data_IF_467985298675
#
_entry.id   IF_467985298675
#
_cell.length_a   1.000
_cell.length_b   1.000
_cell.length_c   1.000
_cell.angle_alpha   90.00
_cell.angle_beta   90.00
_cell.angle_gamma   90.00
#
_symmetry.space_group_name_H-M   'P 1'
#
loop_
_entity.id
_entity.type
_entity.pdbx_description
1 polymer ?
#
# COMPACT_ATOMS: atom_id res chain seq x y z
N UNK A 1 -14.40 11.42 18.69
CA UNK A 1 -13.95 11.39 17.38
C UNK A 1 -15.06 12.84 16.58
N UNK A 2 -14.88 13.06 15.75
CA UNK A 2 -16.35 14.41 15.72
C UNK A 2 -16.88 13.20 14.71
N UNK A 3 -18.54 13.20 14.91
CA UNK A 3 -19.08 12.26 14.14
C UNK A 3 -19.66 12.88 12.91
N UNK A 4 -19.03 13.69 12.22
CA UNK A 4 -18.49 13.99 11.06
C UNK A 4 -17.85 13.82 9.92
N UNK A 5 -16.76 13.13 10.91
CA UNK A 5 -15.42 12.28 10.54
C UNK A 5 -15.95 10.87 9.44
N UNK A 6 -16.45 10.45 9.93
CA UNK A 6 -16.75 8.93 9.54
C UNK A 6 -18.00 9.02 8.16
N UNK A 7 -18.68 9.86 8.74
CA UNK A 7 -19.57 10.36 7.35
C UNK A 7 -18.69 10.66 6.02
N UNK A 8 -17.99 11.64 6.26
CA UNK A 8 -17.12 12.36 5.09
C UNK A 8 -16.22 11.09 4.81
N UNK A 9 -15.26 10.56 5.25
CA UNK A 9 -15.02 9.58 4.98
C UNK A 9 -15.88 8.37 3.98
N UNK A 10 -17.13 8.08 4.04
CA UNK A 10 -17.91 7.34 3.45
C UNK A 10 -18.60 7.85 1.89
N UNK A 11 -18.57 9.25 2.49
CA UNK A 11 -18.64 10.11 0.74
C UNK A 11 -17.67 9.71 -0.41
N UNK A 12 -16.22 9.73 0.37
CA UNK A 12 -14.84 9.15 -0.80
C UNK A 12 -14.72 8.07 -0.71
N UNK A 13 -15.32 6.94 -0.19
CA UNK A 13 -15.40 5.58 -0.43
C UNK A 13 -15.50 5.03 -2.15
N UNK A 14 -14.40 4.24 -2.06
CA UNK A 14 -14.64 3.69 -3.52
C UNK A 14 -14.37 1.96 -3.32
N UNK A 15 -14.86 1.25 -4.26
CA UNK A 15 -14.26 -0.09 -4.78
C UNK A 15 -12.76 0.18 -4.86
N UNK A 16 -12.31 -0.95 -4.88
CA UNK A 16 -11.32 -1.41 -5.46
C UNK A 16 -11.68 -2.75 -7.09
N UNK A 17 -11.04 -2.36 -8.12
CA UNK A 17 -11.26 -2.90 -9.45
C UNK A 17 -9.93 -3.27 -10.49
N UNK A 18 -10.21 -4.03 -11.45
CA UNK A 18 -8.60 -4.33 -12.03
C UNK A 18 -8.33 -3.08 -12.85
N UNK A 19 -9.63 -2.24 -12.57
CA UNK A 19 -9.05 -1.02 -13.51
C UNK A 19 -9.06 0.39 -12.58
N UNK A 20 -8.55 1.39 -12.69
CA UNK A 20 -8.72 2.76 -11.87
C UNK A 20 -10.18 3.11 -11.89
N UNK A 21 -11.09 3.03 -10.79
CA UNK A 21 -12.56 3.66 -10.61
C UNK A 21 -12.35 5.28 -10.98
N UNK A 22 -11.47 5.69 -11.05
CA UNK A 22 -10.83 7.53 -11.58
C UNK A 22 -11.24 7.56 -13.17
N UNK A 23 -11.40 8.26 -14.14
CA UNK A 23 -11.74 8.82 -15.38
C UNK A 23 -9.80 9.11 -15.62
N UNK A 24 -9.27 9.48 -15.12
CA UNK A 24 -7.49 9.99 -14.99
C UNK A 24 -7.23 10.01 -13.53
N UNK A 25 -5.74 10.50 -13.54
CA UNK A 25 -5.01 10.53 -12.78
C UNK A 25 -5.42 11.93 -12.02
N UNK A 26 -6.05 13.07 -12.60
CA UNK A 26 -6.17 14.18 -11.95
C UNK A 26 -7.39 14.20 -10.90
N UNK A 27 -8.09 13.33 -11.66
CA UNK A 27 -9.78 13.06 -10.27
C UNK A 27 -9.47 11.93 -9.50
N UNK A 28 -8.00 10.57 -9.64
CA UNK A 28 -6.79 10.15 -8.48
C UNK A 28 -6.95 11.48 -7.45
N UNK A 29 -6.22 12.05 -7.77
CA UNK A 29 -5.35 13.48 -7.01
C UNK A 29 -6.07 13.82 -6.34
N UNK A 30 -7.18 14.52 -7.01
CA UNK A 30 -8.49 15.34 -6.32
C UNK A 30 -9.07 14.96 -5.51
N UNK A 31 -9.27 13.24 -5.57
CA UNK A 31 -9.96 12.67 -4.69
C UNK A 31 -8.92 12.18 -3.19
N UNK A 32 -7.64 12.17 -3.88
CA UNK A 32 -6.28 11.65 -2.40
C UNK A 32 -6.00 13.55 -1.64
N UNK A 33 -6.62 14.21 -2.75
CA UNK A 33 -6.18 16.01 -1.75
C UNK A 33 -6.70 16.06 -0.73
N UNK A 34 -8.59 15.08 -0.77
CA UNK A 34 -10.04 15.58 0.11
C UNK A 34 -9.75 13.84 1.01
N UNK A 35 -8.81 12.78 0.94
CA UNK A 35 -8.92 12.09 1.64
C UNK A 35 -7.58 12.20 2.71
N UNK A 36 -6.69 13.46 2.58
CA UNK A 36 -5.47 12.98 3.17
C UNK A 36 -5.49 13.61 4.13
N UNK A 37 -6.68 14.59 4.86
CA UNK A 37 -6.47 15.61 5.80
C UNK A 37 -7.66 14.84 6.93
N UNK A 38 -8.62 13.97 5.99
CA UNK A 38 -9.45 13.32 7.04
C UNK A 38 -8.83 12.15 7.77
N UNK A 39 -7.36 11.38 7.27
CA UNK A 39 -6.30 11.13 7.92
C UNK A 39 -5.55 11.02 8.87
N UNK A 40 -6.16 12.16 9.23
CA UNK A 40 -5.02 13.41 10.61
C UNK A 40 -5.44 12.22 12.05
N UNK A 41 -6.44 11.89 12.08
CA UNK A 41 -6.79 11.13 13.21
C UNK A 41 -5.66 9.68 13.60
N UNK A 42 -5.02 9.26 12.50
CA UNK A 42 -4.17 8.10 12.43
C UNK A 42 -3.19 8.40 12.03
N UNK A 43 -1.66 9.32 12.08
CA UNK A 43 -0.90 9.80 11.12
C UNK A 43 -0.13 8.93 10.63
N UNK A 44 0.10 7.61 10.78
CA UNK A 44 1.04 6.16 10.59
C UNK A 44 0.26 5.87 9.50
N UNK A 45 -1.51 6.02 9.64
CA UNK A 45 -2.42 5.28 8.31
C UNK A 45 -2.30 6.28 7.20
N UNK A 46 -2.05 8.15 7.38
CA UNK A 46 -2.25 8.93 6.57
C UNK A 46 -0.46 9.14 6.54
N UNK A 47 0.66 9.07 6.57
CA UNK A 47 1.93 8.76 5.61
C UNK A 47 1.84 7.69 5.41
N UNK A 48 1.08 6.52 4.89
CA UNK A 48 1.44 5.57 4.68
C UNK A 48 0.28 6.01 3.02
N UNK A 49 -1.14 6.52 3.36
CA UNK A 49 -1.75 6.94 2.35
C UNK A 49 -0.79 7.82 1.45
N UNK A 50 -0.17 8.76 1.78
CA UNK A 50 0.59 9.60 1.37
C UNK A 50 1.70 8.67 0.35
N UNK A 51 2.01 7.88 0.93
CA UNK A 51 2.95 7.29 0.39
C UNK A 51 2.84 6.16 -0.99
N UNK A 52 1.66 5.59 -0.99
CA UNK A 52 0.79 5.51 -1.98
C UNK A 52 0.19 6.49 -3.10
N UNK A 53 -0.12 7.71 -2.98
CA UNK A 53 -0.47 8.57 -3.89
C UNK A 53 0.82 8.73 -4.49
N UNK A 54 2.04 9.14 -3.98
CA UNK A 54 3.13 9.71 -4.47
C UNK A 54 4.24 8.33 -5.28
N UNK A 55 3.74 6.82 -4.94
CA UNK A 55 4.21 5.87 -5.52
C UNK A 55 3.42 5.59 -6.89
N UNK A 56 1.80 6.28 -7.15
CA UNK A 56 1.11 6.56 -8.09
C UNK A 56 1.67 7.61 -8.69
N UNK A 57 2.27 8.47 -8.41
CA UNK A 57 2.85 9.31 -9.64
C UNK A 57 3.80 8.50 -10.24
N UNK A 58 4.60 8.30 -9.66
CA UNK A 58 6.30 7.82 -9.84
C UNK A 58 5.87 6.54 -10.81
N UNK A 59 4.99 5.75 -10.51
CA UNK A 59 4.48 5.01 -11.59
C UNK A 59 3.95 4.97 -12.86
N UNK A 60 3.48 5.90 -12.97
CA UNK A 60 2.42 7.24 -13.93
C UNK A 60 3.65 8.00 -14.72
N UNK A 61 4.53 8.47 -14.31
CA UNK A 61 6.28 8.87 -14.83
C UNK A 61 6.57 8.26 -15.67
N UNK A 62 7.26 6.61 -14.87
CA UNK A 62 7.21 5.63 -15.21
C UNK A 62 7.06 4.82 -16.88
N UNK A 63 5.57 5.21 -16.89
CA UNK A 63 4.27 4.28 -17.62
C UNK A 63 3.97 2.62 -17.30
N UNK A 64 4.11 2.60 -16.03
CA UNK A 64 3.87 1.38 -15.59
C UNK A 64 2.61 1.27 -15.13
N UNK A 65 1.71 1.47 -15.75
CA UNK A 65 0.25 1.04 -15.67
C UNK A 65 -0.30 0.09 -14.65
N UNK A 66 0.32 -0.97 -14.63
CA UNK A 66 -0.10 -2.06 -13.37
C UNK A 66 0.33 -1.70 -12.31
N UNK A 67 1.07 -1.17 -12.07
CA UNK A 67 1.69 -0.97 -10.60
C UNK A 67 0.78 0.44 -10.12
N UNK A 68 0.55 1.61 -10.93
CA UNK A 68 -0.09 2.64 -11.33
C UNK A 68 -1.68 2.27 -10.25
N UNK A 69 -2.47 0.93 -10.93
CA UNK A 69 -3.75 0.72 -10.52
C UNK A 69 -3.21 -0.02 -9.36
N UNK A 70 -2.40 -0.97 -9.19
CA UNK A 70 -2.09 -1.54 -7.47
C UNK A 70 -2.16 -0.77 -6.58
N UNK A 71 -1.15 0.99 -6.73
CA UNK A 71 -0.77 1.85 -5.66
C UNK A 71 -2.64 2.78 -5.85
N UNK A 72 -3.25 2.73 -6.57
CA UNK A 72 -4.56 3.04 -6.81
C UNK A 72 -5.46 2.37 -5.80
N UNK A 73 -5.32 1.19 -5.96
CA UNK A 73 -6.33 0.10 -5.38
C UNK A 73 -6.14 -0.06 -3.78
N UNK A 74 -4.14 0.21 -3.40
CA UNK A 74 -4.00 0.17 -2.46
C UNK A 74 -4.19 1.11 -1.38
N UNK A 75 -4.50 2.64 -2.16
CA UNK A 75 -4.95 4.01 -1.24
C UNK A 75 -6.53 3.72 -1.00
N UNK A 76 -6.99 3.15 -2.42
CA UNK A 76 -8.86 2.45 -1.51
C UNK A 76 -8.85 2.01 -0.51
N UNK A 77 -8.33 0.48 -0.46
CA UNK A 77 -7.88 -0.06 0.51
C UNK A 77 -7.62 0.19 1.76
N UNK A 78 -7.05 1.31 1.85
CA UNK A 78 -6.31 1.96 2.94
C UNK A 78 -7.42 3.18 3.73
N UNK A 79 -8.16 3.87 3.07
CA UNK A 79 -9.07 4.14 3.44
C UNK A 79 -10.59 3.43 3.64
N UNK A 80 -10.75 2.54 3.00
CA UNK A 80 -11.64 1.94 3.35
C UNK A 80 -11.60 0.56 4.71
N UNK A 81 -10.30 0.52 5.00
CA UNK A 81 -9.81 -0.62 6.28
C UNK A 81 -9.96 1.25 7.18
N UNK A 82 -9.63 2.25 7.19
CA UNK A 82 -9.74 3.33 7.91
C UNK A 82 -11.39 3.40 8.30
N UNK A 83 -12.36 3.71 7.82
CA UNK A 83 -13.52 3.43 7.99
C UNK A 83 -14.24 2.46 8.63
N UNK A 84 -13.42 1.66 8.18
CA UNK A 84 -14.32 0.04 9.28
C UNK A 84 -13.82 -0.23 10.72
N UNK A 85 -12.30 0.73 10.87
CA UNK A 85 -11.98 0.71 12.09
C UNK A 85 -12.27 1.40 12.84
N UNK A 86 -12.78 2.44 11.99
CA UNK A 86 -13.74 4.20 12.94
C UNK A 86 -15.22 3.46 13.59
N UNK A 87 -15.64 2.46 12.35
CA UNK A 87 -16.92 2.04 12.85
C UNK A 87 -17.17 1.07 13.70
N UNK A 88 -15.67 0.16 14.04
CA UNK A 88 -16.05 -0.54 15.24
C UNK A 88 -15.74 -0.49 16.62
N UNK A 89 -14.86 0.98 16.43
CA UNK A 89 -14.45 1.90 17.41
C UNK A 89 -15.75 2.63 18.21
N UNK A 90 -16.99 2.75 17.40
CA UNK A 90 -18.12 3.40 17.72
C UNK A 90 -19.27 2.45 18.39
N UNK A 91 -19.10 1.26 18.18
CA UNK A 91 -19.74 0.54 19.39
C UNK A 91 -19.30 0.12 20.44
N UNK A 92 -20.30 0.93 21.37
CA UNK A 92 -20.22 0.20 22.72
C UNK A 92 -19.76 -1.09 22.89
N UNK A 93 -18.55 -1.42 22.92
CA UNK A 93 -18.36 -3.32 23.33
C UNK A 93 -19.09 -3.25 25.18
N UNK A 94 -20.00 -3.21 25.45
CA UNK A 94 -20.65 -3.45 26.70
C UNK A 94 -19.82 -5.13 26.72
N UNK A 95 -18.05 -5.57 26.91
CA UNK A 95 -18.35 -6.57 26.76
C UNK A 95 -17.49 -6.53 28.29
N UNK A 96 -18.38 -7.23 29.34
CA UNK A 96 -17.99 -7.78 31.01
C UNK A 96 -16.66 -8.12 30.63
N UNK A 97 -15.49 -7.59 31.26
CA UNK A 97 -14.19 -7.80 32.08
C UNK A 97 -14.70 -9.51 31.98
N UNK A 98 -13.86 -10.55 31.77
CA UNK A 98 -12.88 -11.43 32.10
C UNK A 98 -11.38 -11.77 32.52
N UNK A 99 -11.37 -11.73 33.75
CA UNK A 99 -10.43 -11.91 34.64
C UNK A 99 -9.25 -12.23 33.78
N UNK A 100 -8.40 -11.30 34.07
CA UNK A 100 -6.94 -11.73 33.69
C UNK A 100 -6.31 -12.96 34.26
N UNK A 101 -5.92 -13.88 33.38
CA UNK A 101 -5.30 -15.30 33.63
C UNK A 101 -4.37 -14.90 32.67
N UNK A 102 -2.47 -15.16 32.89
CA UNK A 102 -1.27 -14.84 32.44
C UNK A 102 -0.78 -16.13 31.70
N UNK A 103 -1.33 -16.43 30.69
CA UNK A 103 -1.25 -17.45 29.58
C UNK A 103 0.12 -16.41 28.59
N UNK A 104 1.56 -16.85 28.86
CA UNK A 104 2.74 -16.42 28.11
C UNK A 104 1.91 -17.55 26.61
N UNK A 105 2.02 -16.94 25.78
CA UNK A 105 2.32 -17.04 24.41
C UNK A 105 2.75 -16.12 23.50
N UNK A 106 3.99 -16.39 23.20
CA UNK A 106 4.84 -15.65 22.28
C UNK A 106 4.41 -16.35 20.89
N UNK A 107 3.26 -15.95 19.71
CA UNK A 107 3.33 -16.33 18.46
C UNK A 107 4.71 -15.40 18.06
N UNK A 108 5.56 -16.53 17.84
CA UNK A 108 6.73 -16.36 16.99
C UNK A 108 6.27 -16.08 15.56
N UNK A 109 5.88 -15.40 14.65
CA UNK A 109 5.58 -15.47 13.81
C UNK A 109 7.17 -15.35 12.26
N UNK A 110 7.72 -16.36 12.09
CA UNK A 110 8.56 -16.33 11.37
C UNK A 110 8.60 -17.14 10.18
N UNK A 111 8.61 -16.72 8.65
CA UNK A 111 8.74 -17.56 7.73
C UNK A 111 7.79 -17.97 7.02
N UNK A 112 7.12 -17.23 6.19
CA UNK A 112 6.89 -17.58 4.94
C UNK A 112 7.70 -18.00 3.96
N UNK A 113 8.01 -19.32 3.59
CA UNK A 113 8.77 -19.76 2.27
C UNK A 113 8.26 -18.70 1.08
N UNK A 114 8.53 -17.58 0.43
CA UNK A 114 8.09 -17.32 -0.63
C UNK A 114 8.97 -15.96 -1.15
N UNK A 115 10.75 -16.37 -0.87
CA UNK A 115 11.33 -15.41 -0.95
C UNK A 115 13.00 -15.83 -1.55
N UNK A 116 13.23 -16.99 -2.38
CA UNK A 116 14.37 -17.31 -2.95
C UNK A 116 14.72 -17.59 -4.23
N UNK A 117 13.23 -17.60 -4.60
CA UNK A 117 13.48 -17.60 -6.55
C UNK A 117 13.81 -16.34 -7.18
N UNK A 118 13.50 -15.22 -6.90
CA UNK A 118 13.67 -13.66 -7.19
C UNK A 118 14.92 -13.03 -7.21
N UNK A 119 15.22 -13.31 -6.51
CA UNK A 119 17.25 -12.68 -5.92
C UNK A 119 17.86 -13.05 -6.64
N UNK A 120 17.65 -14.72 -7.64
CA UNK A 120 18.74 -15.53 -8.24
C UNK A 120 18.82 -15.02 -9.70
N UNK A 121 17.33 -14.68 -9.88
CA UNK A 121 17.28 -13.84 -11.48
C UNK A 121 17.91 -12.58 -11.55
N UNK A 122 17.51 -11.73 -10.66
CA UNK A 122 18.35 -10.88 -10.63
C UNK A 122 19.70 -10.62 -10.73
N UNK A 123 20.43 -11.43 -9.77
CA UNK A 123 21.38 -11.47 -9.57
C UNK A 123 22.59 -12.00 -11.11
N UNK A 124 21.87 -12.91 -11.83
CA UNK A 124 22.17 -13.62 -12.63
C UNK A 124 21.84 -12.62 -14.04
N UNK A 125 20.92 -11.92 -13.77
CA UNK A 125 20.87 -10.85 -15.37
C UNK A 125 21.82 -9.69 -15.09
N UNK A 126 21.93 -9.16 -13.88
CA UNK A 126 22.76 -8.74 -13.52
C UNK A 126 24.11 -8.65 -13.92
N UNK A 127 24.87 -9.80 -13.65
CA UNK A 127 26.23 -10.47 -13.39
C UNK A 127 26.70 -10.85 -15.43
N UNK A 128 25.38 -11.11 -16.47
CA UNK A 128 25.20 -11.43 -17.50
C UNK A 128 25.65 -9.97 -18.44
N UNK A 129 24.67 -8.79 -17.55
CA UNK A 129 24.61 -7.55 -18.37
C UNK A 129 26.32 -6.83 -18.08
N UNK A 130 26.68 -7.18 -17.25
CA UNK A 130 28.45 -6.57 -16.82
C UNK A 130 29.52 -7.52 -17.46
N UNK A 131 29.02 -8.98 -17.67
CA UNK A 131 30.19 -9.40 -18.44
C UNK A 131 29.40 -8.52 -19.97
N UNK A 132 28.33 -8.47 -20.55
CA UNK A 132 28.52 -8.19 -21.56
C UNK A 132 29.10 -6.47 -22.13
N UNK A 133 28.84 -5.58 -21.43
CA UNK A 133 29.36 -4.50 -21.06
C UNK A 133 30.78 -4.55 -21.29
N UNK A 134 31.72 -5.47 -20.30
CA UNK A 134 33.15 -5.42 -20.37
C UNK A 134 33.58 -6.40 -21.87
N UNK A 135 32.85 -6.95 -22.10
CA UNK A 135 33.34 -7.29 -23.91
C UNK A 135 32.96 -6.79 -24.42
N UNK A 136 32.34 -6.30 -24.94
CA UNK A 136 31.95 -4.92 -25.63
C UNK A 136 33.09 -4.01 -25.84
N UNK A 137 32.99 -3.55 -24.30
CA UNK A 137 34.12 -2.45 -24.53
C UNK A 137 35.78 -2.84 -24.39
N UNK A 138 35.68 -3.86 -24.05
CA UNK A 138 36.90 -4.03 -23.86
C UNK A 138 38.10 -5.30 -24.87
N UNK A 139 37.16 -5.94 -26.51
CA UNK A 139 37.49 -6.05 -26.93
C UNK A 139 38.49 -7.24 -27.03
N UNK A 140 38.25 -8.50 -25.95
CA UNK A 140 39.11 -9.30 -25.69
C UNK A 140 37.90 -11.04 -27.21
N UNK A 141 38.86 -11.24 -27.95
CA UNK A 141 38.33 -12.50 -28.80
C UNK A 141 38.81 -13.80 -28.28
N UNK A 142 37.91 -14.97 -28.33
CA UNK A 142 37.60 -15.92 -28.14
C UNK A 142 38.59 -16.74 -27.75
#
# INVERSE_FOLDING_TARGET
MPPDLLAELRKLQHQRSESSPFANHVEFHTWADKVLPLLSFDPKLQGRFKSMVSATKSARLFEIKQQEIENINSAIGMLNQAITSLEVVSVPHTAGNPTASPSNAIKEWHEKPIGKVGIGLAIAIIAFLAVYVIKSHLGLPL
#
